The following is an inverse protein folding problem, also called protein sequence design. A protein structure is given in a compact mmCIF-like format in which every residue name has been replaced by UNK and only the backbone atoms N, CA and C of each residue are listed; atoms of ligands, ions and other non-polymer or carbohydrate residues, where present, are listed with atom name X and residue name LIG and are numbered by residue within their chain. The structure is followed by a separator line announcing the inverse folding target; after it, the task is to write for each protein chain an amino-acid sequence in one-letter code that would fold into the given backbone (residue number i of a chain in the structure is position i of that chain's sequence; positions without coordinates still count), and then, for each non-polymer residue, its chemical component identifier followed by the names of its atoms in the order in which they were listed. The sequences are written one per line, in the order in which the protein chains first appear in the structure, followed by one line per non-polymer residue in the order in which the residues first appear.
data_IF_953116631401
#
_entry.id   IF_953116631401
#
_cell.length_a   1.000
_cell.length_b   1.000
_cell.length_c   1.000
_cell.angle_alpha   90.00
_cell.angle_beta   90.00
_cell.angle_gamma   90.00
#
_symmetry.space_group_name_H-M   'P 1'
#
loop_
_entity.id
_entity.type
_entity.pdbx_description
1 polymer ?
#
# COMPACT_ATOMS: atom_id res chain seq x y z
N UNK A 1 -0.44 -25.81 14.68
CA UNK A 1 -0.44 -24.77 15.81
C UNK A 1 0.24 -23.80 15.73
N UNK A 2 2.00 -24.40 15.98
CA UNK A 2 2.71 -22.94 15.90
C UNK A 2 3.37 -21.91 14.76
N UNK A 3 2.86 -22.36 13.48
CA UNK A 3 2.90 -20.97 12.38
C UNK A 3 2.11 -20.33 12.66
N UNK A 4 0.61 -20.23 13.18
CA UNK A 4 -0.27 -19.56 13.27
C UNK A 4 -0.53 -18.87 14.35
N UNK A 5 0.16 -19.80 15.54
CA UNK A 5 0.84 -19.05 16.65
C UNK A 5 1.80 -17.32 16.44
N UNK A 6 2.93 -17.96 15.26
CA UNK A 6 3.80 -16.87 14.91
C UNK A 6 2.97 -15.73 14.04
N UNK A 7 2.38 -16.35 13.27
CA UNK A 7 1.78 -15.23 12.19
C UNK A 7 0.81 -14.10 13.42
N UNK A 8 0.23 -14.54 14.32
CA UNK A 8 -0.82 -13.55 15.20
C UNK A 8 -0.01 -12.67 16.01
N UNK A 9 1.29 -13.76 16.70
CA UNK A 9 2.37 -12.50 17.21
C UNK A 9 2.58 -11.69 16.40
N UNK A 10 3.42 -12.05 14.90
CA UNK A 10 3.80 -10.86 14.07
C UNK A 10 3.06 -10.00 13.52
N UNK A 11 1.72 -10.38 13.65
CA UNK A 11 0.72 -9.16 13.24
C UNK A 11 0.42 -8.49 14.59
N UNK A 12 0.32 -8.92 15.55
CA UNK A 12 0.50 -8.22 17.50
C UNK A 12 1.48 -7.40 17.31
N UNK A 13 2.80 -7.78 16.59
CA UNK A 13 4.20 -6.82 16.96
C UNK A 13 4.03 -5.63 16.13
N UNK A 14 3.71 -5.73 14.59
CA UNK A 14 3.82 -4.67 13.60
C UNK A 14 2.71 -3.84 13.79
N UNK A 15 1.19 -4.13 14.63
CA UNK A 15 0.41 -3.23 14.98
C UNK A 15 1.27 -2.53 16.09
N UNK A 16 1.80 -3.10 16.88
CA UNK A 16 2.11 -2.36 18.18
C UNK A 16 3.41 -1.69 17.83
N UNK A 17 4.02 -1.96 17.30
CA UNK A 17 4.90 -1.16 16.42
C UNK A 17 4.58 -0.02 15.72
N UNK A 18 3.69 0.12 15.04
CA UNK A 18 2.75 1.05 13.84
C UNK A 18 2.05 1.77 15.14
N UNK A 19 1.41 1.32 16.32
CA UNK A 19 0.55 1.78 17.24
C UNK A 19 1.81 3.13 17.86
N UNK A 20 3.06 2.57 18.12
CA UNK A 20 3.91 3.55 18.79
C UNK A 20 4.09 4.49 17.97
N UNK A 21 4.48 4.11 16.78
CA UNK A 21 4.96 5.20 15.51
C UNK A 21 4.02 6.08 15.42
N UNK A 22 3.02 5.91 16.19
CA UNK A 22 1.54 7.09 15.52
C UNK A 22 1.33 7.83 17.53
N UNK A 23 1.09 7.03 18.05
CA UNK A 23 0.10 7.25 19.36
C UNK A 23 1.33 7.53 20.67
N UNK A 24 2.73 7.00 20.81
CA UNK A 24 4.11 7.12 21.63
C UNK A 24 5.04 7.24 20.56
N UNK A 25 5.30 8.80 19.90
CA UNK A 25 5.94 8.93 18.53
C UNK A 25 7.26 8.63 18.85
N UNK A 26 7.65 7.07 17.93
CA UNK A 26 9.10 6.95 18.27
C UNK A 26 9.79 7.88 17.52
N UNK A 27 11.18 8.69 18.17
CA UNK A 27 11.64 9.26 18.07
C UNK A 27 11.08 10.73 17.94
N UNK A 28 10.25 10.90 18.55
CA UNK A 28 9.35 12.25 18.91
C UNK A 28 8.51 12.68 17.97
N UNK A 29 8.63 12.42 17.02
CA UNK A 29 7.42 12.30 15.95
C UNK A 29 6.97 11.33 15.04
N UNK A 30 5.71 11.10 14.47
CA UNK A 30 4.64 10.61 13.98
C UNK A 30 4.68 9.90 12.72
N UNK A 31 5.14 8.72 12.12
CA UNK A 31 5.10 8.85 10.57
C UNK A 31 4.44 9.74 9.53
N UNK A 32 3.31 10.42 9.74
CA UNK A 32 3.18 11.44 9.06
C UNK A 32 3.99 12.57 8.75
N UNK A 33 3.96 13.16 10.50
CA UNK A 33 5.16 14.44 10.39
C UNK A 33 5.84 14.61 10.03
N UNK A 34 6.84 13.37 9.88
CA UNK A 34 8.36 12.64 9.07
C UNK A 34 7.90 13.08 7.51
N UNK A 35 6.91 12.31 7.44
CA UNK A 35 6.68 12.62 5.78
C UNK A 35 6.07 13.98 4.96
N UNK A 36 5.81 14.48 6.11
CA UNK A 36 5.16 16.47 5.92
C UNK A 36 6.29 17.37 6.42
N UNK A 37 7.96 16.61 6.92
CA UNK A 37 8.60 17.27 6.78
C UNK A 37 9.40 17.94 5.74
N UNK A 38 9.36 17.67 4.72
CA UNK A 38 9.62 17.87 3.17
C UNK A 38 8.49 18.08 2.68
N UNK A 39 8.93 19.60 1.15
CA UNK A 39 7.72 19.43 0.90
C UNK A 39 7.48 18.26 -0.92
N UNK A 40 7.48 17.24 -0.36
CA UNK A 40 6.95 16.30 -1.20
C UNK A 40 5.03 16.11 -1.77
N UNK A 41 5.30 16.98 -2.97
CA UNK A 41 3.79 16.92 -3.56
C UNK A 41 3.12 15.62 -4.06
N UNK A 42 3.63 14.81 -3.66
CA UNK A 42 3.10 13.30 -3.73
C UNK A 42 2.69 12.59 -2.65
N UNK A 43 3.00 13.49 -1.47
CA UNK A 43 2.84 13.20 0.02
C UNK A 43 0.93 13.15 -0.07
N UNK A 44 0.82 12.41 0.56
CA UNK A 44 -1.13 12.40 0.73
C UNK A 44 -1.66 13.12 2.19
N UNK A 45 -2.54 13.84 2.33
CA UNK A 45 -3.26 14.76 3.51
C UNK A 45 -2.95 13.28 4.71
N UNK A 46 -2.85 14.17 6.11
CA UNK A 46 -2.37 13.18 7.07
C UNK A 46 -3.23 12.19 7.55
N UNK A 47 -4.40 12.62 6.97
CA UNK A 47 -5.72 11.36 7.25
C UNK A 47 -5.86 10.05 6.55
N UNK A 48 -5.10 10.44 5.25
CA UNK A 48 -4.56 9.17 4.29
C UNK A 48 -4.03 8.09 5.09
N UNK A 49 -3.16 8.34 6.18
CA UNK A 49 -2.67 7.32 6.64
C UNK A 49 -3.14 6.76 7.58
N UNK A 50 -4.48 6.77 7.93
CA UNK A 50 -5.35 5.88 8.55
C UNK A 50 -5.70 4.53 7.96
N UNK A 51 -5.37 4.25 6.89
CA UNK A 51 -5.79 3.40 5.82
C UNK A 51 -4.65 1.98 6.62
N UNK A 52 -3.84 2.70 7.49
CA UNK A 52 -2.93 1.50 7.87
C UNK A 52 -3.94 0.57 9.34
N UNK A 53 -4.82 1.32 9.54
CA UNK A 53 -5.67 0.86 10.36
C UNK A 53 -6.60 0.02 9.88
N UNK A 54 -7.10 0.28 8.77
CA UNK A 54 -8.25 -0.44 7.99
C UNK A 54 -7.10 -1.76 6.83
N UNK A 55 -5.59 -1.88 6.91
CA UNK A 55 -5.25 -2.78 6.60
C UNK A 55 -5.01 -4.04 7.75
N UNK A 56 -4.38 -3.22 8.73
CA UNK A 56 -4.61 -4.55 9.86
C UNK A 56 -5.69 -4.95 10.69
N UNK A 57 -6.91 -4.40 10.03
CA UNK A 57 -7.94 -4.85 10.97
C UNK A 57 -8.44 -6.03 9.46
N UNK A 58 -8.34 -5.21 8.33
CA UNK A 58 -8.47 -6.93 7.07
C UNK A 58 -7.10 -7.92 7.41
N UNK A 59 -6.46 -7.61 7.60
CA UNK A 59 -5.09 -8.61 7.48
C UNK A 59 -5.70 -9.29 8.91
N UNK A 60 -5.87 -8.84 9.80
CA UNK A 60 -6.87 -10.20 10.97
C UNK A 60 -7.78 -10.48 10.52
N UNK A 61 -8.56 -10.18 9.81
CA UNK A 61 -9.58 -11.08 9.43
C UNK A 61 -9.59 -12.02 8.03
N UNK A 62 -8.13 -11.50 7.34
CA UNK A 62 -7.26 -12.79 6.49
C UNK A 62 -6.72 -13.57 7.13
N UNK A 63 -6.08 -13.61 8.59
CA UNK A 63 -5.38 -14.49 9.22
C UNK A 63 -6.40 -15.34 9.48
N UNK A 64 -7.97 -14.76 10.61
CA UNK A 64 -9.15 -15.64 10.57
C UNK A 64 -9.44 -16.58 9.37
N UNK A 65 -9.91 -15.97 8.32
CA UNK A 65 -9.65 -17.02 7.23
C UNK A 65 -8.71 -18.06 6.80
N UNK A 66 -7.92 -17.88 6.64
CA UNK A 66 -6.68 -18.58 6.74
C UNK A 66 -6.23 -19.41 7.57
N UNK A 67 -6.78 -19.22 9.12
CA UNK A 67 -7.27 -20.31 10.04
C UNK A 67 -7.93 -21.60 9.60
N UNK A 68 -9.52 -20.87 8.98
CA UNK A 68 -10.15 -21.93 8.91
C UNK A 68 -10.08 -22.72 7.79
N UNK A 69 -9.75 -22.58 6.77
CA UNK A 69 -9.12 -22.66 5.19
C UNK A 69 -8.09 -23.99 5.75
N UNK A 70 -7.35 -24.08 6.59
CA UNK A 70 -6.16 -24.61 7.05
C UNK A 70 -6.64 -26.38 6.46
N UNK A 71 -7.43 -26.82 6.63
CA UNK A 71 -7.38 -28.27 6.26
C UNK A 71 -7.98 -28.50 4.57
N UNK A 72 -8.57 -26.91 3.96
CA UNK A 72 -8.59 -27.28 2.55
C UNK A 72 -7.47 -26.77 1.74
N UNK A 73 -6.46 -26.13 2.14
CA UNK A 73 -5.57 -25.71 1.43
C UNK A 73 -4.20 -26.58 1.08
N UNK A 74 -3.60 -26.97 0.59
CA UNK A 74 -2.68 -27.98 0.09
C UNK A 74 -1.19 -27.38 1.68
N UNK A 75 -0.71 -28.38 2.14
CA UNK A 75 0.22 -27.98 3.14
C UNK A 75 1.23 -27.62 2.57
N UNK A 76 1.81 -27.40 1.57
CA UNK A 76 3.06 -26.37 1.05
C UNK A 76 2.75 -24.98 0.96
N UNK A 77 1.20 -25.02 0.13
CA UNK A 77 0.62 -23.74 -0.41
C UNK A 77 0.54 -22.97 1.23
N UNK A 78 -0.02 -23.53 2.14
CA UNK A 78 -0.36 -22.92 3.26
C UNK A 78 1.17 -21.94 4.17
N UNK A 79 2.12 -23.62 4.21
CA UNK A 79 3.39 -22.91 4.85
C UNK A 79 4.33 -21.73 4.27
N UNK A 80 3.66 -21.34 2.62
CA UNK A 80 4.65 -21.02 2.03
C UNK A 80 3.99 -19.55 2.26
N UNK A 81 2.84 -19.40 2.31
CA UNK A 81 1.54 -18.02 2.37
C UNK A 81 2.05 -17.92 4.42
N UNK A 82 1.92 -18.52 4.99
CA UNK A 82 2.52 -18.50 6.39
C UNK A 82 3.74 -17.89 6.18
N UNK A 83 5.23 -18.41 5.80
CA UNK A 83 6.37 -17.53 6.26
C UNK A 83 6.18 -16.47 5.27
N UNK A 84 5.68 -15.81 4.39
CA UNK A 84 5.46 -15.16 3.66
C UNK A 84 5.30 -13.49 4.67
N UNK A 85 3.64 -14.30 4.66
CA UNK A 85 2.95 -12.93 5.60
C UNK A 85 4.18 -12.70 6.89
N UNK A 86 4.42 -13.65 7.42
CA UNK A 86 5.90 -13.56 9.09
C UNK A 86 6.90 -12.53 8.06
N UNK A 87 7.34 -12.35 7.04
CA UNK A 87 8.29 -12.05 6.22
C UNK A 87 8.01 -10.49 6.29
N UNK A 88 6.87 -10.32 5.81
CA UNK A 88 5.39 -8.74 5.56
C UNK A 88 5.55 -8.10 6.84
N UNK A 89 5.74 -8.61 7.67
CA UNK A 89 5.28 -8.43 9.14
C UNK A 89 6.70 -7.63 9.56
N UNK A 90 7.63 -8.42 9.48
CA UNK A 90 9.04 -8.62 9.54
C UNK A 90 9.85 -7.08 9.32
N UNK A 91 9.40 -7.12 7.52
CA UNK A 91 9.52 -5.75 6.80
C UNK A 91 8.82 -4.65 6.78
N UNK A 92 8.01 -4.91 7.48
CA UNK A 92 6.75 -3.65 7.51
C UNK A 92 7.76 -3.04 9.03
N UNK A 93 7.48 -3.80 9.94
CA UNK A 93 8.56 -3.26 11.68
C UNK A 93 9.79 -2.79 11.18
N UNK A 94 11.21 -3.44 10.57
CA UNK A 94 12.11 -2.67 9.65
C UNK A 94 12.20 -1.35 9.34
N UNK A 95 10.68 -0.99 8.61
CA UNK A 95 10.27 -0.03 7.61
C UNK A 95 10.03 1.21 8.55
N UNK A 96 9.37 1.26 9.60
CA UNK A 96 8.66 2.13 9.66
C UNK A 96 10.16 2.46 11.44
N UNK A 97 10.73 1.62 11.89
CA UNK A 97 12.37 1.58 12.47
C UNK A 97 13.02 2.69 12.28
N UNK A 98 13.43 2.40 10.25
CA UNK A 98 14.27 3.08 9.87
C UNK A 98 13.98 4.43 9.08
N UNK A 99 12.50 4.27 9.41
CA UNK A 99 11.63 5.71 8.52
C UNK A 99 11.94 6.36 9.76
N UNK A 100 11.63 5.93 11.38
CA UNK A 100 11.37 6.82 12.37
C UNK A 100 12.96 7.37 13.01
N UNK A 101 13.81 6.76 12.70
CA UNK A 101 15.24 6.86 12.50
C UNK A 101 16.42 7.85 11.79
N UNK A 102 15.28 8.24 10.79
CA UNK A 102 15.78 8.93 9.44
C UNK A 102 16.56 8.22 8.54
N UNK A 103 16.97 6.82 8.52
CA UNK A 103 17.53 5.97 7.46
C UNK A 103 17.07 5.66 6.06
N UNK A 104 16.48 7.41 5.37
CA UNK A 104 15.34 6.87 4.47
C UNK A 104 15.78 5.76 2.96
N UNK A 105 16.59 6.18 2.73
CA UNK A 105 17.66 5.29 1.93
C UNK A 105 17.44 4.32 1.84
N UNK A 106 17.15 3.52 2.91
CA UNK A 106 17.51 1.93 3.70
C UNK A 106 15.77 2.12 3.56
N UNK A 107 15.18 2.50 3.87
CA UNK A 107 13.48 2.33 3.48
C UNK A 107 13.09 2.18 2.17
N UNK A 108 13.74 2.49 1.02
CA UNK A 108 13.61 2.18 0.05
C UNK A 108 13.79 0.57 -0.26
N UNK A 109 14.89 -0.05 -0.21
CA UNK A 109 15.54 -0.97 -0.22
C UNK A 109 14.41 -2.18 1.23
N UNK A 110 13.92 -1.82 1.72
CA UNK A 110 13.02 -2.76 2.35
C UNK A 110 11.80 -2.63 2.21
N UNK A 111 11.00 -1.44 1.91
CA UNK A 111 9.97 -1.47 1.29
C UNK A 111 9.20 -1.93 -0.33
N UNK A 112 10.78 -2.29 -0.91
CA UNK A 112 11.09 -2.93 -2.35
C UNK A 112 10.84 -4.70 -2.05
N UNK A 113 11.57 -4.77 -0.67
CA UNK A 113 11.52 -6.27 -0.33
C UNK A 113 10.17 -6.70 0.16
N UNK A 114 9.44 -5.74 1.08
CA UNK A 114 8.34 -5.88 1.65
C UNK A 114 6.79 -5.58 0.23
N UNK A 115 7.57 -4.92 -0.38
CA UNK A 115 6.75 -5.16 -1.71
C UNK A 115 6.47 -6.67 -2.81
N UNK A 116 8.04 -6.80 -2.79
CA UNK A 116 8.17 -8.54 -3.63
C UNK A 116 7.10 -9.85 -2.70
N UNK A 117 7.66 -9.52 -1.45
CA UNK A 117 7.18 -10.32 -0.56
C UNK A 117 5.56 -10.43 -0.54
N UNK A 118 4.61 -9.31 -0.77
CA UNK A 118 3.05 -9.22 -1.07
C UNK A 118 2.71 -9.70 -1.95
N UNK A 119 3.35 -9.30 -3.33
CA UNK A 119 3.55 -9.94 -4.94
C UNK A 119 3.21 -11.34 -4.62
N UNK A 120 4.36 -12.15 -3.77
CA UNK A 120 4.45 -13.23 -3.70
C UNK A 120 3.39 -14.02 -3.38
N UNK A 121 3.00 -13.20 -2.36
CA UNK A 121 2.07 -13.58 -1.35
C UNK A 121 0.50 -13.43 -2.51
N UNK A 122 0.55 -12.51 -3.08
CA UNK A 122 -0.87 -12.34 -4.06
C UNK A 122 -1.03 -13.57 -5.18
N UNK A 123 -0.13 -13.37 -5.81
CA UNK A 123 -0.02 -14.31 -6.76
C UNK A 123 0.16 -15.97 -6.20
N UNK A 124 -0.06 -16.17 -5.24
CA UNK A 124 -0.56 -17.51 -4.40
C UNK A 124 -2.09 -18.06 -4.49
N UNK A 125 -2.92 -16.88 -5.31
CA UNK A 125 -4.59 -17.27 -5.21
C UNK A 125 -4.81 -17.31 -6.70
N UNK A 126 -5.51 -17.70 -7.19
CA UNK A 126 -6.20 -17.65 -7.90
C UNK A 126 -6.39 -16.74 -8.93
N UNK A 127 -6.33 -16.58 -9.92
CA UNK A 127 -6.96 -15.01 -10.67
C UNK A 127 -8.68 -15.21 -10.61
N UNK A 128 -9.52 -16.34 -10.20
CA UNK A 128 -10.51 -16.80 -10.57
C UNK A 128 -11.68 -16.61 -9.29
N UNK A 129 -10.47 -17.29 -8.07
CA UNK A 129 -11.51 -17.49 -6.94
C UNK A 129 -11.03 -15.79 -6.08
N UNK A 130 -12.50 -14.68 -6.13
CA UNK A 130 -11.55 -13.83 -5.85
C UNK A 130 -12.59 -13.45 -4.49
N UNK A 131 -12.80 -14.24 -3.37
CA UNK A 131 -12.96 -14.32 -2.20
C UNK A 131 -12.38 -13.14 -1.52
N UNK A 132 -13.30 -12.02 -1.49
CA UNK A 132 -12.91 -11.08 -0.32
C UNK A 132 -12.04 -10.77 0.68
N UNK A 133 -12.43 -11.81 1.69
CA UNK A 133 -11.75 -12.33 2.50
C UNK A 133 -10.46 -13.06 2.42
N UNK A 134 -10.43 -13.68 1.45
CA UNK A 134 -9.10 -14.17 1.15
C UNK A 134 -7.90 -13.25 0.34
N UNK A 135 -8.26 -12.72 -0.91
CA UNK A 135 -6.97 -12.05 -1.57
C UNK A 135 -7.36 -10.43 -1.61
N UNK A 136 -8.32 -10.20 -0.98
CA UNK A 136 -8.61 -8.71 -0.94
C UNK A 136 -8.04 -7.87 0.10
N UNK A 137 -7.64 -8.63 1.45
CA UNK A 137 -6.47 -8.48 2.54
C UNK A 137 -5.42 -7.68 2.22
N UNK A 138 -5.20 -8.73 1.32
CA UNK A 138 -3.19 -8.65 0.62
C UNK A 138 -3.74 -7.74 -0.39
N UNK A 139 -4.43 -7.85 -1.10
CA UNK A 139 -4.59 -6.76 -2.25
C UNK A 139 -4.68 -5.02 -1.62
N UNK A 140 -5.29 -5.25 -0.58
CA UNK A 140 -5.24 -3.67 0.30
C UNK A 140 -4.17 -3.50 0.45
N UNK A 141 -3.18 -4.35 0.97
CA UNK A 141 -1.98 -4.00 1.31
C UNK A 141 -0.78 -3.94 0.86
N UNK A 142 -0.86 -4.48 -0.35
CA UNK A 142 -0.02 -4.85 -2.05
C UNK A 142 -0.09 -2.85 -2.34
N UNK A 143 -1.61 -2.99 -2.21
CA UNK A 143 -1.99 -1.21 -3.10
C UNK A 143 -1.71 -0.62 -2.52
N UNK A 144 -1.08 -0.21 -1.05
CA UNK A 144 -0.85 0.63 -0.31
C UNK A 144 0.91 0.61 -0.34
N UNK A 145 1.18 -0.66 -0.28
CA UNK A 145 2.67 -0.64 -0.49
C UNK A 145 3.14 -0.42 -1.75
N UNK A 146 2.61 -0.16 -2.77
CA UNK A 146 2.82 0.40 -4.19
C UNK A 146 3.06 2.14 -3.77
N UNK A 147 2.09 2.42 -3.22
CA UNK A 147 1.69 4.25 -3.50
C UNK A 147 2.91 4.67 -2.31
N UNK A 148 3.15 4.09 -1.23
CA UNK A 148 3.98 4.19 -0.02
C UNK A 148 5.44 3.78 -0.91
N UNK A 149 5.68 2.96 -1.50
CA UNK A 149 6.98 2.90 -2.13
C UNK A 149 7.17 4.24 -3.29
N UNK A 150 6.55 4.36 -3.79
CA UNK A 150 6.40 5.78 -4.99
C UNK A 150 6.65 7.11 -3.83
N UNK A 151 6.06 7.26 -2.76
CA UNK A 151 6.47 8.29 -1.82
C UNK A 151 7.46 8.47 -1.20
N UNK A 152 7.98 7.47 -0.60
CA UNK A 152 9.62 6.86 -0.36
C UNK A 152 10.30 7.02 -0.99
N UNK A 153 10.26 7.17 -2.56
CA UNK A 153 11.13 7.30 -3.53
C UNK A 153 11.42 8.93 -3.55
N UNK A 154 9.89 9.26 -4.26
CA UNK A 154 9.73 11.01 -3.83
C UNK A 154 10.39 11.47 -2.71
N UNK A 155 9.87 11.25 -1.14
CA UNK A 155 10.87 11.75 -0.36
C UNK A 155 12.46 11.84 -0.33
N UNK A 156 13.00 10.62 -0.79
CA UNK A 156 14.71 10.63 -0.85
C UNK A 156 14.74 11.86 -2.09
N UNK A 157 14.44 11.38 -2.94
CA UNK A 157 14.65 12.57 -4.44
C UNK A 157 14.69 14.04 -4.08
N UNK A 158 13.39 14.19 -2.97
CA UNK A 158 13.45 15.51 -3.07
C UNK A 158 14.40 16.14 -1.68
N UNK A 159 14.60 14.61 -0.47
CA UNK A 159 15.73 15.13 0.63
C UNK A 159 16.97 15.29 -0.02
N UNK A 160 17.25 14.90 -1.07
CA UNK A 160 18.78 14.81 -2.15
C UNK A 160 18.67 16.09 -2.75
N UNK A 161 18.21 17.16 -3.12
CA UNK A 161 17.45 17.91 -3.85
C UNK A 161 18.14 17.90 -5.25
N UNK A 162 17.26 16.51 -5.81
CA UNK A 162 17.50 15.97 -7.06
C UNK A 162 17.10 16.92 -7.89
N UNK A 163 18.10 17.10 -9.11
CA UNK A 163 17.74 18.36 -9.76
C UNK A 163 16.30 17.47 -11.00
N UNK A 164 15.92 17.09 -10.55
CA UNK A 164 14.56 16.44 -11.81
C UNK A 164 14.92 16.46 -13.04
N UNK A 165 16.06 16.21 -13.54
CA UNK A 165 16.87 16.71 -14.87
C UNK A 165 15.86 18.10 -15.72
N UNK A 166 15.59 19.00 -15.24
CA UNK A 166 15.25 19.97 -15.60
C UNK A 166 13.44 20.21 -15.73
N UNK A 167 13.06 19.43 -15.18
CA UNK A 167 11.18 19.34 -14.66
C UNK A 167 11.15 19.86 -13.37
N UNK A 168 9.89 20.16 -13.46
CA UNK A 168 9.21 20.56 -12.23
C UNK A 168 8.59 19.50 -11.13
N UNK A 169 8.51 19.95 -9.96
CA UNK A 169 8.28 19.11 -8.69
C UNK A 169 6.92 18.52 -9.40
N UNK A 170 6.03 19.61 -9.73
CA UNK A 170 4.51 19.26 -10.05
C UNK A 170 4.20 18.76 -10.99
N UNK A 171 5.41 18.45 -12.15
CA UNK A 171 5.38 17.57 -13.10
C UNK A 171 5.64 16.57 -13.11
N UNK A 172 6.68 16.29 -12.28
CA UNK A 172 7.46 14.47 -11.46
C UNK A 172 6.05 14.27 -10.66
N UNK A 173 5.68 14.77 -9.91
CA UNK A 173 4.04 14.48 -9.08
C UNK A 173 3.09 13.68 -10.26
N UNK A 174 2.50 14.25 -11.16
CA UNK A 174 1.93 14.14 -12.36
C UNK A 174 2.67 12.66 -12.78
N UNK A 175 3.72 12.37 -13.07
CA UNK A 175 4.10 11.59 -13.40
C UNK A 175 4.23 10.44 -12.89
N UNK A 176 4.26 10.23 -11.66
CA UNK A 176 4.40 9.47 -10.74
C UNK A 176 2.67 9.11 -10.35
N UNK A 177 1.81 10.05 -10.36
CA UNK A 177 0.43 9.49 -10.27
C UNK A 177 0.20 9.27 -11.61
N UNK A 178 0.52 9.18 -12.71
CA UNK A 178 -0.21 8.38 -14.24
C UNK A 178 0.83 7.00 -14.18
N UNK A 179 1.77 6.96 -13.86
CA UNK A 179 2.68 5.33 -13.47
C UNK A 179 2.00 4.75 -11.90
N UNK A 180 1.40 5.24 -11.18
CA UNK A 180 1.16 4.61 -10.04
C UNK A 180 -0.90 4.36 -10.63
N UNK A 181 -1.12 5.11 -11.59
CA UNK A 181 -2.27 4.72 -12.46
C UNK A 181 -1.99 3.49 -13.16
N UNK A 182 -1.20 3.33 -13.88
CA UNK A 182 -0.74 2.14 -15.13
C UNK A 182 -0.93 1.31 -14.24
N UNK A 183 -0.22 0.93 -12.74
CA UNK A 183 -0.37 0.16 -12.11
C UNK A 183 -1.62 -0.95 -11.32
N UNK A 184 -2.72 0.09 -11.09
CA UNK A 184 -3.71 -0.02 -10.90
C UNK A 184 -4.23 -0.56 -12.18
N UNK A 185 -4.62 0.15 -12.92
CA UNK A 185 -5.37 -0.36 -14.27
C UNK A 185 -4.26 -1.78 -14.78
N UNK A 186 -3.42 -2.05 -14.43
CA UNK A 186 -2.23 -3.43 -14.79
C UNK A 186 -3.84 -4.40 -14.23
N UNK A 187 -3.62 -4.22 -13.04
CA UNK A 187 -4.50 -5.08 -11.61
C UNK A 187 -5.57 -5.01 -11.51
N UNK A 188 -6.48 -3.87 -12.31
CA UNK A 188 -8.03 -3.94 -12.76
C UNK A 188 -8.21 -5.22 -13.72
N UNK A 189 -7.19 -4.77 -15.06
CA UNK A 189 -7.76 -5.52 -16.01
C UNK A 189 -7.29 -7.18 -16.19
N UNK A 190 -5.59 -7.45 -16.16
CA UNK A 190 -5.75 -8.47 -15.64
C UNK A 190 -6.24 -9.26 -14.68
N UNK A 191 -6.26 -9.07 -13.47
CA UNK A 191 -6.81 -9.75 -12.30
C UNK A 191 -8.26 -9.19 -11.64
N UNK A 192 -8.66 -8.41 -12.12
CA UNK A 192 -9.84 -7.85 -11.54
C UNK A 192 -10.20 -7.58 -10.27
N UNK A 193 -8.98 -6.88 -9.57
CA UNK A 193 -9.07 -6.52 -8.21
C UNK A 193 -9.40 -5.43 -8.15
N UNK A 194 -10.50 -5.12 -7.63
CA UNK A 194 -10.89 -3.89 -7.14
C UNK A 194 -10.87 -3.00 -5.80
N UNK A 195 -10.19 -4.27 -4.78
CA UNK A 195 -10.03 -3.47 -3.77
C UNK A 195 -8.27 -3.08 -3.44
N UNK A 196 -7.37 -3.61 -4.67
CA UNK A 196 -6.26 -3.52 -5.03
C UNK A 196 -6.56 -1.60 -5.37
N UNK A 197 -7.41 -1.04 -6.18
CA UNK A 197 -7.62 0.00 -7.30
C UNK A 197 -8.36 1.00 -6.07
N UNK A 198 -8.87 1.01 -4.91
CA UNK A 198 -9.77 1.28 -3.95
C UNK A 198 -8.55 1.90 -3.22
N UNK A 199 -7.57 1.82 -3.27
CA UNK A 199 -6.35 2.32 -2.17
C UNK A 199 -6.17 3.51 -3.33
N UNK A 200 -5.53 3.10 -4.58
CA UNK A 200 -5.05 4.19 -5.39
C UNK A 200 -6.15 5.74 -5.08
N UNK A 201 -7.15 5.45 -5.38
CA UNK A 201 -8.24 5.69 -5.47
C UNK A 201 -8.27 6.90 -3.55
N UNK A 202 -8.24 6.02 -2.87
CA UNK A 202 -8.36 6.80 -1.89
C UNK A 202 -6.76 7.50 -1.50
N UNK A 203 -5.85 7.43 -1.91
CA UNK A 203 -4.03 7.70 -1.74
C UNK A 203 -4.69 9.27 -2.97
N UNK A 204 -4.67 8.93 -4.18
CA UNK A 204 -4.76 10.20 -5.03
C UNK A 204 -5.61 11.00 -5.02
N UNK A 205 -6.99 11.30 -4.13
CA UNK A 205 -7.90 12.30 -3.30
C UNK A 205 -7.18 12.63 -2.32
N UNK A 206 -6.63 12.13 -1.35
CA UNK A 206 -5.72 13.12 -0.10
C UNK A 206 -4.35 13.73 -0.79
N UNK A 207 -3.91 13.16 -1.85
CA UNK A 207 -2.49 13.96 -2.59
C UNK A 207 -3.38 15.20 -3.14
N UNK A 208 -4.50 15.23 -3.37
CA UNK A 208 -5.45 16.37 -4.10
C UNK A 208 -5.91 17.37 -3.11
N UNK A 209 -6.34 16.77 -1.77
CA UNK A 209 -7.02 17.73 -0.57
C UNK A 209 -5.82 18.42 -0.22
N UNK A 210 -4.10 17.55 -0.01
CA UNK A 210 -2.96 18.20 0.83
C UNK A 210 -2.46 19.37 -0.19
N UNK A 211 -2.64 19.12 -1.74
CA UNK A 211 -2.34 20.47 -2.63
C UNK A 211 -3.06 21.28 -2.74
N UNK A 212 -4.10 20.63 -2.67
CA UNK A 212 -5.41 22.29 -2.80
C UNK A 212 -4.98 22.92 -3.94
N UNK A 213 -5.41 24.29 -4.05
CA UNK A 213 -5.45 25.20 -5.02
C UNK A 213 -4.16 25.95 -5.11
N UNK A 214 -3.17 25.60 -3.85
CA UNK A 214 -1.76 26.29 -4.15
C UNK A 214 -1.23 25.26 -5.35
N UNK A 215 -1.13 24.20 -5.30
CA UNK A 215 -0.65 23.23 -6.63
C UNK A 215 -1.95 22.69 -7.55
N UNK A 216 -2.74 23.27 -8.25
CA UNK A 216 -3.93 23.18 -8.76
C UNK A 216 -3.82 21.97 -9.98
N UNK A 217 -2.24 22.04 -10.73
CA UNK A 217 -1.86 21.17 -11.77
C UNK A 217 -1.96 19.68 -11.04
N UNK A 218 -1.58 19.67 -9.94
CA UNK A 218 -1.47 18.43 -8.99
C UNK A 218 -2.37 17.78 -8.08
N UNK A 219 -3.35 18.98 -8.13
CA UNK A 219 -4.82 18.59 -7.51
C UNK A 219 -5.81 18.17 -8.62
N UNK A 220 -5.39 18.88 -9.87
CA UNK A 220 -6.51 18.59 -10.84
C UNK A 220 -6.60 17.11 -11.33
N UNK A 221 -5.15 16.92 -11.55
CA UNK A 221 -4.64 15.57 -12.35
C UNK A 221 -4.48 14.55 -11.45
N UNK A 222 -4.26 14.55 -10.03
CA UNK A 222 -4.66 13.37 -8.89
C UNK A 222 -6.18 13.35 -8.63
N UNK A 223 -7.05 14.26 -9.16
CA UNK A 223 -8.54 13.92 -9.12
C UNK A 223 -9.04 13.10 -10.44
N UNK A 224 -8.89 13.39 -11.61
CA UNK A 224 -8.89 13.24 -13.10
C UNK A 224 -8.35 12.00 -12.66
N UNK A 225 -7.12 11.21 -12.37
CA UNK A 225 -6.99 10.04 -12.42
C UNK A 225 -7.63 8.87 -11.67
N UNK A 226 -7.93 9.40 -10.61
CA UNK A 226 -8.67 9.03 -9.03
C UNK A 226 -10.52 8.67 -10.02
N UNK A 227 -11.20 9.60 -10.31
CA UNK A 227 -12.22 9.41 -11.29
C UNK A 227 -12.08 8.24 -12.79
N UNK A 228 -10.75 8.62 -13.47
CA UNK A 228 -10.43 7.47 -14.21
C UNK A 228 -10.27 5.68 -13.92
N UNK A 229 -9.62 5.87 -13.04
CA UNK A 229 -9.63 4.07 -11.79
C UNK A 229 -11.08 3.81 -11.56
N UNK A 230 -11.88 4.83 -10.89
CA UNK A 230 -13.24 4.66 -10.45
C UNK A 230 -14.04 4.57 -11.95
N UNK A 231 -14.38 5.14 -12.76
CA UNK A 231 -14.66 4.94 -14.04
C UNK A 231 -14.66 3.81 -14.59
N UNK A 232 -13.25 2.89 -14.92
CA UNK A 232 -12.66 1.55 -15.23
C UNK A 232 -13.53 0.75 -14.74
N UNK A 233 -13.25 0.97 -13.26
CA UNK A 233 -13.96 -0.19 -12.21
C UNK A 233 -15.50 -0.08 -12.50
N UNK A 234 -15.78 0.78 -12.72
CA UNK A 234 -17.93 0.70 -12.84
C UNK A 234 -17.95 0.04 -14.33
N UNK A 235 -16.74 0.30 -15.68
CA UNK A 235 -17.16 -0.59 -17.07
C UNK A 235 -16.71 -1.74 -16.90
N UNK A 236 -16.04 -1.90 -16.14
CA UNK A 236 -15.40 -3.79 -15.77
C UNK A 236 -16.50 -4.14 -15.16
N UNK A 237 -16.61 -3.49 -13.77
CA UNK A 237 -18.70 -4.35 -13.70
C UNK A 237 -19.45 -4.60 -14.40
N UNK A 238 -19.98 -3.66 -15.04
CA UNK A 238 -20.61 -3.96 -16.36
C UNK A 238 -20.23 -5.08 -17.02
N UNK A 239 -19.36 -5.16 -17.42
CA UNK A 239 -18.69 -6.29 -18.54
C UNK A 239 -18.72 -7.62 -18.44
N UNK A 240 -18.40 -7.84 -16.93
CA UNK A 240 -18.35 -9.22 -16.37
C UNK A 240 -19.80 -9.48 -15.79
N UNK A 241 -20.86 -8.65 -15.67
CA UNK A 241 -22.00 -9.12 -15.11
C UNK A 241 -23.01 -9.45 -16.58
N UNK A 242 -22.83 -8.66 -17.44
CA UNK A 242 -23.52 -9.21 -18.55
C UNK A 242 -22.83 -10.84 -19.84
N UNK A 243 -21.68 -11.35 -19.02
CA UNK A 243 -21.27 -12.29 -19.56
C UNK A 243 -21.92 -13.64 -18.70
N UNK A 244 -22.73 -13.77 -17.77
CA UNK A 244 -23.22 -14.51 -17.29
C UNK A 244 -24.66 -14.67 -17.32
#
# INVERSE_FOLDING_TARGET
MFRIMIMIFSLIAVILVNAAANIMPINGKTTGEISNSLPVLFTPAGYVFSIWAVIYLLLAIWLYGFMRNKATVEHALFTRRAVLFVTSCLFNIAWILLWHFGFFEWTIVVIVLLLVTLLTIYFTYSKRDNHFYERGPIAVYLGWTFVATIANVSYVLTLHEWSGWGLSDPLWTVIYLTFATAIALHFLYHYADIAFNAVFIWAFIGIAVKNGGDELFVSAAALFLAASIAASIFFRRRSLTSTK
#
